data_IF_502097384177
#
_entry.id   IF_502097384177
#
_cell.length_a   1.000
_cell.length_b   1.000
_cell.length_c   1.000
_cell.angle_alpha   90.00
_cell.angle_beta   90.00
_cell.angle_gamma   90.00
#
_symmetry.space_group_name_H-M   'P 1'
#
loop_
_entity.id
_entity.type
_entity.pdbx_description
1 polymer ?
#
# COMPACT_ATOMS: atom_id res chain seq x y z
N UNK A 1 -11.26 -25.50 -21.25
CA UNK A 1 -10.97 -24.73 -19.79
C UNK A 1 -12.70 -23.83 -20.06
N UNK A 2 -13.02 -24.19 -18.91
CA UNK A 2 -14.35 -23.40 -18.81
C UNK A 2 -14.46 -22.28 -18.14
N UNK A 3 -15.28 -20.87 -18.90
CA UNK A 3 -15.43 -19.70 -18.99
C UNK A 3 -15.74 -18.88 -17.33
N UNK A 4 -15.82 -20.42 -16.59
CA UNK A 4 -16.01 -20.17 -15.02
C UNK A 4 -14.85 -19.72 -14.61
N UNK A 5 -13.68 -20.74 -14.84
CA UNK A 5 -12.88 -21.21 -14.28
C UNK A 5 -11.49 -19.63 -14.43
N UNK A 6 -11.87 -18.32 -15.13
CA UNK A 6 -11.05 -16.95 -15.46
C UNK A 6 -12.45 -16.40 -14.39
N UNK A 7 -13.29 -16.33 -14.17
CA UNK A 7 -13.83 -15.16 -13.55
C UNK A 7 -13.37 -15.67 -11.86
N UNK A 8 -12.96 -16.48 -11.58
CA UNK A 8 -12.42 -16.69 -10.38
C UNK A 8 -11.65 -16.56 -9.53
N UNK A 9 -11.00 -15.77 -10.52
CA UNK A 9 -9.45 -15.22 -10.17
C UNK A 9 -9.56 -13.48 -10.34
N UNK A 10 -10.46 -13.09 -10.64
CA UNK A 10 -10.66 -11.93 -10.38
C UNK A 10 -11.10 -11.10 -9.07
N UNK A 11 -11.49 -11.66 -8.30
CA UNK A 11 -11.92 -11.12 -6.95
C UNK A 11 -10.38 -11.72 -5.82
N UNK A 12 -9.61 -11.84 -6.03
CA UNK A 12 -8.30 -12.13 -4.79
C UNK A 12 -7.36 -11.00 -4.81
N UNK A 13 -6.92 -10.11 -4.01
CA UNK A 13 -6.42 -8.94 -3.47
C UNK A 13 -6.15 -8.28 -4.62
N UNK A 14 -6.55 -7.73 -5.34
CA UNK A 14 -6.15 -6.28 -5.90
C UNK A 14 -5.12 -5.28 -5.54
N UNK A 15 -3.97 -5.46 -5.95
CA UNK A 15 -3.18 -4.20 -5.75
C UNK A 15 -2.61 -3.05 -6.58
N UNK A 16 -2.86 -2.09 -6.43
CA UNK A 16 -2.38 -0.82 -7.68
C UNK A 16 -1.92 0.15 -7.08
N UNK A 17 -0.72 0.32 -7.40
CA UNK A 17 0.22 1.60 -7.33
C UNK A 17 0.03 2.45 -7.79
N UNK A 18 -0.56 3.30 -6.85
CA UNK A 18 -1.02 4.79 -7.08
C UNK A 18 0.30 5.89 -7.65
N UNK A 19 1.54 5.87 -6.74
CA UNK A 19 2.40 6.34 -7.05
C UNK A 19 3.64 5.89 -6.63
N UNK A 20 4.75 5.69 -7.31
CA UNK A 20 6.16 5.26 -6.93
C UNK A 20 7.32 6.35 -7.66
N UNK A 21 8.28 7.09 -6.34
CA UNK A 21 8.90 7.54 -6.18
C UNK A 21 10.08 7.28 -5.96
N UNK A 22 10.87 7.14 -7.09
CA UNK A 22 12.16 7.17 -7.02
C UNK A 22 13.30 8.06 -6.37
N UNK A 23 13.53 7.57 -4.48
CA UNK A 23 14.24 8.65 -3.99
C UNK A 23 15.56 8.74 -4.47
N UNK A 24 16.43 8.38 -4.94
CA UNK A 24 17.28 7.96 -5.20
C UNK A 24 17.46 9.47 -6.43
N UNK A 25 16.80 9.73 -7.33
CA UNK A 25 17.01 10.69 -8.66
C UNK A 25 16.45 12.11 -7.36
N UNK A 26 15.97 12.36 -6.44
CA UNK A 26 15.81 13.28 -5.46
C UNK A 26 16.91 13.66 -4.92
N UNK A 27 17.85 12.74 -4.61
CA UNK A 27 19.06 13.13 -4.21
C UNK A 27 20.10 14.17 -5.09
N UNK A 28 20.15 13.51 -5.94
CA UNK A 28 21.12 14.23 -7.26
C UNK A 28 20.88 15.63 -7.15
N UNK A 29 19.29 16.09 -7.33
CA UNK A 29 18.98 17.60 -7.65
C UNK A 29 18.33 18.07 -6.57
N UNK A 30 16.59 17.89 -6.74
CA UNK A 30 16.10 18.43 -5.75
C UNK A 30 14.77 17.39 -5.35
N UNK A 31 14.20 17.47 -4.29
CA UNK A 31 13.02 16.54 -3.94
C UNK A 31 11.66 16.62 -5.08
N UNK A 32 11.21 15.57 -5.46
CA UNK A 32 9.86 15.50 -6.27
C UNK A 32 8.91 16.37 -5.21
N UNK A 33 7.80 17.14 -5.97
CA UNK A 33 6.67 17.66 -5.45
C UNK A 33 5.95 16.59 -4.60
N UNK A 34 5.64 15.57 -5.52
CA UNK A 34 4.87 14.15 -5.15
C UNK A 34 5.78 13.69 -3.75
N UNK A 35 7.00 13.98 -3.65
CA UNK A 35 7.77 12.96 -2.67
C UNK A 35 7.84 14.07 -0.96
N UNK A 36 7.16 15.80 -1.57
CA UNK A 36 7.06 16.83 -0.40
C UNK A 36 6.19 16.37 0.36
N UNK A 37 4.59 16.28 -1.03
CA UNK A 37 3.37 15.89 -0.54
C UNK A 37 3.17 15.18 0.72
N UNK A 38 3.92 13.75 0.10
CA UNK A 38 3.93 12.74 0.76
C UNK A 38 4.50 12.80 2.07
N UNK A 39 5.63 13.59 2.41
CA UNK A 39 6.45 13.44 3.60
C UNK A 39 5.49 14.45 4.50
N UNK A 40 5.08 15.73 3.85
CA UNK A 40 4.56 16.93 4.93
C UNK A 40 3.02 16.17 4.86
N UNK A 41 2.49 15.54 3.94
CA UNK A 41 0.51 15.28 4.33
C UNK A 41 0.85 13.50 5.19
N UNK A 42 1.41 12.86 5.25
CA UNK A 42 1.17 11.60 5.95
C UNK A 42 2.53 11.42 6.68
N UNK A 43 2.17 11.32 7.95
CA UNK A 43 3.00 11.06 9.04
C UNK A 43 3.42 9.50 9.37
N UNK A 44 2.93 8.59 8.56
CA UNK A 44 3.35 7.21 8.10
C UNK A 44 4.86 7.32 6.89
N UNK A 45 4.88 8.31 6.39
CA UNK A 45 6.00 8.41 5.56
C UNK A 45 6.96 8.66 6.28
N UNK A 46 7.09 10.43 7.04
CA UNK A 46 8.38 10.16 7.90
C UNK A 46 8.57 8.83 8.48
N UNK A 47 7.33 8.07 9.51
CA UNK A 47 8.03 6.79 10.06
C UNK A 47 8.72 5.92 8.96
N UNK A 48 8.91 5.81 8.00
CA UNK A 48 9.12 5.14 7.13
C UNK A 48 10.52 5.60 6.04
N UNK A 49 10.43 6.82 6.90
CA UNK A 49 11.74 7.43 5.93
C UNK A 49 12.49 7.90 6.91
N UNK A 50 12.39 7.45 8.48
CA UNK A 50 12.99 7.74 9.51
C UNK A 50 13.18 9.51 9.65
N UNK A 51 11.97 10.45 8.88
CA UNK A 51 12.17 11.38 9.35
C UNK A 51 11.13 12.17 10.28
N UNK A 52 11.80 13.17 10.98
CA UNK A 52 11.41 14.00 12.23
C UNK A 52 9.76 14.47 11.73
N UNK A 53 8.67 14.65 11.90
CA UNK A 53 7.58 15.24 11.87
C UNK A 53 7.11 16.54 12.11
N UNK A 54 8.25 17.18 12.19
CA UNK A 54 8.34 19.00 12.27
C UNK A 54 9.42 18.94 11.14
N UNK A 55 10.25 18.31 10.47
CA UNK A 55 11.03 18.70 9.74
C UNK A 55 10.11 19.72 8.21
N UNK A 56 10.89 20.53 8.18
CA UNK A 56 10.53 21.86 7.44
C UNK A 56 10.59 22.79 6.39
N UNK A 57 12.16 22.16 5.81
CA UNK A 57 13.15 22.52 4.95
C UNK A 57 13.29 21.42 3.80
N UNK A 58 13.73 21.67 2.97
CA UNK A 58 13.98 20.87 1.81
C UNK A 58 15.28 20.25 2.02
N UNK A 59 16.17 20.98 2.21
CA UNK A 59 17.48 20.62 2.13
C UNK A 59 17.92 19.64 3.89
N UNK A 60 17.01 20.00 4.46
CA UNK A 60 16.70 18.94 5.55
C UNK A 60 16.71 17.41 5.39
N UNK A 61 15.31 17.93 4.29
CA UNK A 61 14.85 16.35 4.13
C UNK A 61 15.80 16.01 3.54
N UNK A 62 16.40 16.33 2.38
CA UNK A 62 17.82 15.69 1.71
C UNK A 62 19.04 15.19 2.70
N UNK A 63 19.41 16.00 3.13
CA UNK A 63 20.13 15.73 4.04
C UNK A 63 20.19 14.15 5.17
N UNK A 64 18.66 14.39 5.68
CA UNK A 64 18.56 13.03 6.73
C UNK A 64 17.85 11.62 5.69
N UNK A 65 17.24 12.15 4.69
CA UNK A 65 17.39 10.82 3.84
C UNK A 65 18.61 10.22 3.40
N UNK A 66 20.15 10.73 3.49
CA UNK A 66 21.24 10.43 3.19
C UNK A 66 21.38 9.78 4.57
N UNK A 67 21.41 10.45 5.91
CA UNK A 67 21.98 10.08 6.66
C UNK A 67 21.40 8.64 7.53
N UNK A 68 20.07 8.48 7.00
CA UNK A 68 18.94 7.00 7.44
C UNK A 68 19.42 6.17 5.86
N UNK A 69 20.06 6.25 4.61
CA UNK A 69 20.54 5.49 3.98
C UNK A 69 19.11 5.08 3.18
N UNK A 70 18.23 6.33 2.94
CA UNK A 70 16.83 6.25 2.36
C UNK A 70 17.07 6.28 0.76
N UNK A 71 17.62 5.58 -0.22
CA UNK A 71 17.66 5.84 -1.55
C UNK A 71 16.69 4.45 -2.29
N UNK A 72 15.93 4.18 -1.86
CA UNK A 72 15.20 3.26 -2.72
C UNK A 72 13.98 3.81 -3.31
N UNK A 73 12.96 3.41 -2.90
CA UNK A 73 11.75 3.44 -3.52
C UNK A 73 10.31 3.54 -2.77
N UNK A 74 9.63 5.10 -2.57
CA UNK A 74 8.49 5.24 -2.15
C UNK A 74 7.62 4.74 -2.83
N UNK A 75 6.69 4.31 -2.31
CA UNK A 75 5.52 3.96 -3.15
C UNK A 75 4.06 3.81 -2.21
N UNK A 76 2.66 4.71 -2.67
CA UNK A 76 1.74 4.42 -2.24
C UNK A 76 1.02 3.32 -2.97
N UNK A 77 0.33 2.19 -2.44
CA UNK A 77 -0.32 1.46 -2.81
C UNK A 77 -2.29 1.37 -2.49
N UNK A 78 -3.29 1.02 -3.53
CA UNK A 78 -4.18 1.30 -3.56
C UNK A 78 -4.72 -0.66 -3.03
N UNK A 79 -5.75 -0.86 -2.44
CA UNK A 79 -6.66 -2.71 -2.28
C UNK A 79 -8.09 -1.94 -2.43
N UNK A 80 -8.90 -2.55 -2.88
CA UNK A 80 -10.31 -2.24 -2.45
C UNK A 80 -10.80 -3.37 -1.52
N UNK A 81 -11.14 -2.51 -0.12
CA UNK A 81 -11.89 -3.02 0.58
C UNK A 81 -13.24 -4.02 0.38
N UNK A 82 -12.81 -5.41 0.55
CA UNK A 82 -13.98 -6.35 0.21
C UNK A 82 -14.29 -6.04 1.16
N UNK A 83 -16.16 -6.17 0.65
CA UNK A 83 -17.71 -6.70 1.59
C UNK A 83 -18.31 -7.30 1.22
N UNK A 84 -18.90 -7.56 2.15
CA UNK A 84 -20.84 -8.93 1.61
C UNK A 84 -19.75 -9.64 1.07
N UNK A 85 -19.45 -10.58 2.54
CA UNK A 85 -19.11 -11.57 1.94
C UNK A 85 -19.52 -12.94 1.87
N UNK A 86 -20.20 -14.00 0.76
CA UNK A 86 -20.65 -14.97 0.95
C UNK A 86 -19.95 -16.13 0.37
N UNK A 87 -20.75 -17.20 0.92
CA UNK A 87 -20.37 -18.79 0.73
C UNK A 87 -21.33 -19.50 -0.32
N UNK A 88 -20.46 -19.54 -1.20
CA UNK A 88 -21.32 -20.42 -2.42
C UNK A 88 -20.90 -22.08 -2.53
N UNK A 89 -20.60 -21.97 -1.07
CA UNK A 89 -20.34 -23.86 -1.26
C UNK A 89 -18.54 -23.85 -0.98
N UNK A 90 -18.06 -23.59 -2.19
CA UNK A 90 -16.87 -24.36 -2.72
C UNK A 90 -16.02 -22.78 -3.43
N UNK A 91 -16.95 -22.00 -2.89
CA UNK A 91 -15.82 -20.47 -3.18
C UNK A 91 -16.50 -18.97 -2.52
N UNK A 92 -15.77 -18.00 -2.25
CA UNK A 92 -16.08 -16.76 -1.61
C UNK A 92 -16.55 -15.73 -2.66
N UNK A 93 -17.65 -15.25 -2.89
CA UNK A 93 -18.08 -13.71 -3.62
C UNK A 93 -17.88 -12.82 -2.74
N UNK A 94 -17.32 -11.76 -2.69
CA UNK A 94 -17.73 -10.70 -2.18
C UNK A 94 -17.83 -9.18 -3.05
N UNK A 95 -18.17 -8.04 -2.77
CA UNK A 95 -18.66 -6.57 -3.27
C UNK A 95 -16.96 -6.09 -3.50
N UNK A 96 -16.99 -5.08 -3.81
CA UNK A 96 -16.14 -4.00 -3.58
C UNK A 96 -16.79 -2.78 -3.07
N UNK A 97 -16.05 -2.57 -1.72
CA UNK A 97 -16.03 -0.79 -0.97
C UNK A 97 -14.76 0.05 -1.40
N UNK A 98 -14.70 1.26 -0.59
CA UNK A 98 -13.80 1.79 -0.74
C UNK A 98 -12.04 1.66 -0.72
N UNK A 99 -11.51 1.98 -1.76
CA UNK A 99 -10.14 1.87 -1.57
C UNK A 99 -9.50 1.75 -0.07
N UNK A 100 -8.61 1.01 0.25
CA UNK A 100 -7.68 1.20 1.13
C UNK A 100 -6.43 1.58 0.93
N UNK A 101 -5.73 2.71 1.36
CA UNK A 101 -4.55 2.92 0.74
C UNK A 101 -3.13 2.81 2.23
N UNK A 102 -1.86 2.70 1.17
CA UNK A 102 -0.73 2.47 2.62
C UNK A 102 0.19 2.76 1.57
N UNK A 103 1.33 3.26 2.51
CA UNK A 103 2.83 3.76 1.57
C UNK A 103 3.71 2.51 2.38
N UNK A 104 4.76 2.34 1.34
CA UNK A 104 5.61 1.60 1.52
C UNK A 104 6.72 2.06 1.14
N UNK A 105 8.11 1.41 2.12
CA UNK A 105 9.58 2.02 1.49
C UNK A 105 10.14 0.77 1.75
N UNK A 106 10.83 0.55 -0.43
CA UNK A 106 11.79 -0.62 -0.10
C UNK A 106 12.95 -0.01 -0.72
N UNK A 107 14.53 -0.50 -1.08
CA UNK A 107 15.70 -0.58 -1.42
C UNK A 107 15.42 -0.81 -3.31
N UNK A 108 14.64 -1.77 -3.45
CA UNK A 108 14.22 -2.41 -4.61
C UNK A 108 12.53 -2.31 -4.77
N UNK A 109 12.38 -2.81 -6.27
CA UNK A 109 10.44 -2.68 -6.76
C UNK A 109 10.26 -3.93 -6.56
N UNK A 110 10.90 -4.75 -6.52
CA UNK A 110 10.72 -6.54 -6.28
C UNK A 110 10.09 -6.69 -4.82
N UNK A 111 10.95 -6.11 -3.91
CA UNK A 111 10.43 -5.95 -2.11
C UNK A 111 9.50 -4.74 -2.32
N UNK A 112 8.57 -3.86 -2.86
CA UNK A 112 7.74 -3.02 -2.83
C UNK A 112 6.83 -3.79 -3.48
N UNK A 113 6.71 -4.70 -4.41
CA UNK A 113 5.36 -5.38 -5.05
C UNK A 113 5.02 -6.64 -3.64
N UNK A 114 6.43 -7.56 -3.46
CA UNK A 114 5.95 -8.46 -2.87
C UNK A 114 5.02 -7.77 -1.57
N UNK A 115 5.70 -6.95 -0.76
CA UNK A 115 4.70 -6.25 0.32
C UNK A 115 4.04 -6.01 0.18
N UNK A 116 2.99 -5.44 -0.54
CA UNK A 116 1.82 -4.74 -1.09
C UNK A 116 1.31 -5.91 -1.06
N UNK A 117 1.59 -6.78 -2.46
CA UNK A 117 0.58 -8.20 -2.25
C UNK A 117 0.31 -8.69 -0.83
N UNK A 118 1.61 -9.06 0.07
CA UNK A 118 1.10 -9.80 1.02
C UNK A 118 0.31 -8.73 1.61
N UNK A 119 0.17 -7.36 2.09
CA UNK A 119 -0.73 -6.54 2.75
C UNK A 119 -1.44 -6.79 1.94
N UNK A 120 -2.12 -6.79 0.74
CA UNK A 120 -3.59 -6.67 0.17
C UNK A 120 -3.90 -8.12 -0.07
N UNK A 121 -3.27 -9.37 0.61
CA UNK A 121 -4.06 -10.32 0.45
C UNK A 121 -4.14 -10.56 2.53
N UNK A 122 -3.29 -10.13 3.33
CA UNK A 122 -3.94 -9.85 4.44
C UNK A 122 -5.35 -9.02 4.72
N UNK A 123 -4.98 -7.73 4.48
CA UNK A 123 -6.05 -6.90 4.66
C UNK A 123 -7.60 -7.75 4.20
N UNK A 124 -7.46 -8.31 2.70
CA UNK A 124 -8.40 -9.00 2.61
C UNK A 124 -9.17 -10.26 3.44
N UNK A 125 -7.94 -11.30 4.03
CA UNK A 125 -8.24 -11.94 5.33
C UNK A 125 -8.76 -11.50 6.22
N UNK A 126 -8.56 -10.34 6.70
CA UNK A 126 -8.84 -9.73 7.61
C UNK A 126 -10.73 -9.62 7.60
N UNK A 127 -10.51 -8.49 6.25
CA UNK A 127 -12.04 -8.30 6.49
C UNK A 127 -13.15 -9.56 6.63
N UNK A 128 -12.39 -10.36 5.89
CA UNK A 128 -13.23 -12.01 5.82
C UNK A 128 -13.25 -12.31 6.84
N UNK A 129 -12.53 -12.05 7.80
CA UNK A 129 -12.59 -12.63 9.23
C UNK A 129 -13.72 -11.88 9.94
N UNK A 130 -13.75 -10.63 9.75
CA UNK A 130 -14.55 -9.36 10.41
C UNK A 130 -15.93 -9.99 10.21
N UNK A 131 -16.26 -9.77 8.92
CA UNK A 131 -17.56 -9.79 8.75
C UNK A 131 -18.47 -11.09 9.29
N UNK A 132 -17.54 -12.60 9.03
CA UNK A 132 -18.26 -13.54 9.49
C UNK A 132 -18.05 -13.60 10.75
N UNK A 133 -17.09 -13.18 11.71
CA UNK A 133 -17.33 -13.37 13.43
C UNK A 133 -18.50 -12.22 13.33
N UNK A 134 -18.88 -11.09 13.15
CA UNK A 134 -20.10 -10.28 13.20
C UNK A 134 -21.61 -11.08 12.78
N UNK A 135 -21.45 -11.95 11.81
CA UNK A 135 -22.69 -12.63 11.20
C UNK A 135 -22.99 -13.41 12.19
N UNK A 136 -22.06 -14.31 12.73
CA UNK A 136 -22.43 -15.37 13.86
C UNK A 136 -22.94 -14.78 15.00
N UNK A 137 -22.86 -13.46 15.68
CA UNK A 137 -23.37 -12.77 16.65
C UNK A 137 -24.88 -12.36 16.80
N UNK A 138 -25.78 -12.83 16.12
CA UNK A 138 -26.99 -12.19 16.06
C UNK A 138 -27.69 -13.34 15.58
#
# INVERSE_FOLDING_TARGET
>A
MSKASIVTCFHDAEVRCEKLIPIYMCLADKPSQDLLDAIFEEASVCELLGLPLDVESEHEIIELLQQNNKIGFLAEFATPKPIHFKNNGNSWTSGWGYYQKKWFYADDVEDLEDAATEWAYEHFEQCKLKELSEVQSD
#
